data_IF_364214647943
#
_entry.id   IF_364214647943
#
_cell.length_a   1.000
_cell.length_b   1.000
_cell.length_c   1.000
_cell.angle_alpha   90.00
_cell.angle_beta   90.00
_cell.angle_gamma   90.00
#
_symmetry.space_group_name_H-M   'P 1'
#
loop_
_entity.id
_entity.type
_entity.pdbx_description
1 polymer ?
#
# COMPACT_ATOMS: atom_id res chain seq x y z
N UNK A 1 -8.94 -27.59 35.82
CA UNK A 1 -8.11 -26.77 36.23
C UNK A 1 -6.60 -26.97 34.72
N UNK A 2 -6.55 -28.44 34.69
CA UNK A 2 -5.26 -28.31 33.77
C UNK A 2 -5.66 -29.04 32.25
N UNK A 3 -7.11 -29.06 31.84
CA UNK A 3 -7.81 -29.23 30.36
C UNK A 3 -8.07 -27.84 29.94
N UNK A 4 -8.51 -26.60 30.60
CA UNK A 4 -8.95 -25.08 29.80
C UNK A 4 -7.63 -24.44 29.50
N UNK A 5 -6.69 -25.00 30.14
CA UNK A 5 -5.50 -24.25 29.64
C UNK A 5 -4.80 -24.60 28.30
N UNK A 6 -5.41 -25.71 27.60
CA UNK A 6 -4.67 -26.33 26.40
C UNK A 6 -5.71 -25.90 25.43
N UNK A 7 -7.02 -25.55 25.06
CA UNK A 7 -8.07 -24.68 24.57
C UNK A 7 -7.48 -23.48 23.98
N UNK A 8 -6.82 -22.52 24.99
CA UNK A 8 -6.65 -21.63 25.35
C UNK A 8 -5.54 -21.37 23.70
N UNK A 9 -4.52 -22.35 23.78
CA UNK A 9 -3.03 -22.05 23.29
C UNK A 9 -3.60 -22.33 21.74
N UNK A 10 -4.17 -23.31 21.24
CA UNK A 10 -5.00 -23.84 19.96
C UNK A 10 -5.63 -22.53 19.00
N UNK A 11 -6.29 -21.87 19.89
CA UNK A 11 -6.89 -20.33 19.27
C UNK A 11 -6.10 -19.66 19.23
N UNK A 12 -4.62 -19.63 19.68
CA UNK A 12 -4.13 -18.24 19.51
C UNK A 12 -2.98 -18.38 17.92
N UNK A 13 -2.45 -19.77 17.31
CA UNK A 13 -2.04 -19.80 16.52
C UNK A 13 -2.27 -19.58 15.24
N UNK A 14 -4.19 -19.85 15.08
CA UNK A 14 -4.80 -19.32 13.93
C UNK A 14 -4.84 -18.06 13.43
N UNK A 15 -4.39 -16.97 14.19
CA UNK A 15 -4.22 -15.93 13.62
C UNK A 15 -3.10 -15.37 12.90
N UNK A 16 -1.87 -16.49 13.42
CA UNK A 16 -0.79 -15.64 12.40
C UNK A 16 -0.69 -16.14 10.82
N UNK A 17 -0.86 -16.95 10.41
CA UNK A 17 -0.76 -17.77 9.47
C UNK A 17 -1.51 -16.44 8.01
N UNK A 18 -2.67 -15.56 8.82
CA UNK A 18 -3.55 -14.80 7.95
C UNK A 18 -3.08 -13.68 7.80
N UNK A 19 -2.28 -13.45 8.94
CA UNK A 19 -0.90 -12.02 8.72
C UNK A 19 -0.20 -12.30 7.63
N UNK A 20 0.52 -13.23 7.86
CA UNK A 20 1.97 -13.50 7.00
C UNK A 20 1.29 -13.51 5.50
N UNK A 21 0.23 -14.02 5.35
CA UNK A 21 -0.05 -14.36 3.63
C UNK A 21 -0.14 -13.11 3.04
N UNK A 22 -0.66 -12.04 3.42
CA UNK A 22 -1.27 -10.84 3.48
C UNK A 22 -0.29 -9.98 2.89
N UNK A 23 0.97 -10.31 4.05
CA UNK A 23 2.13 -9.19 3.88
C UNK A 23 2.93 -9.92 2.83
N UNK A 24 2.83 -10.72 2.29
CA UNK A 24 3.62 -11.44 1.20
C UNK A 24 3.09 -10.81 -0.38
N UNK A 25 1.38 -10.93 -0.41
CA UNK A 25 0.78 -10.32 -1.50
C UNK A 25 1.26 -8.84 -1.50
N UNK A 26 1.07 -8.37 -0.31
CA UNK A 26 1.35 -6.53 -1.27
C UNK A 26 2.88 -6.36 -1.50
N UNK A 27 3.83 -7.15 -0.59
CA UNK A 27 5.54 -7.39 -1.02
C UNK A 27 5.80 -7.60 -2.07
N UNK A 28 5.06 -8.64 -2.75
CA UNK A 28 5.35 -9.14 -4.26
C UNK A 28 4.65 -8.24 -5.04
N UNK A 29 3.62 -7.55 -4.97
CA UNK A 29 3.27 -6.13 -6.19
C UNK A 29 3.74 -5.18 -5.89
N UNK A 30 4.52 -5.12 -4.62
CA UNK A 30 5.25 -3.55 -4.77
C UNK A 30 6.92 -3.74 -5.50
N UNK A 31 7.41 -5.12 -4.66
CA UNK A 31 8.72 -5.42 -5.64
C UNK A 31 8.14 -5.28 -7.34
N UNK A 32 7.54 -5.40 -7.84
CA UNK A 32 7.16 -5.48 -8.85
C UNK A 32 6.78 -4.18 -9.96
N UNK A 33 6.07 -3.44 -9.01
CA UNK A 33 6.08 -1.84 -9.48
C UNK A 33 7.27 -1.31 -9.40
N UNK A 34 8.20 -1.75 -8.53
CA UNK A 34 9.49 -0.57 -8.38
C UNK A 34 10.25 -1.30 -9.66
N UNK A 35 10.12 -2.71 -10.04
CA UNK A 35 10.80 -3.08 -11.45
C UNK A 35 9.96 -2.19 -12.41
N UNK A 36 8.50 -2.61 -12.57
CA UNK A 36 7.83 -1.81 -13.91
C UNK A 36 8.46 -0.04 -13.81
N UNK A 37 8.86 0.73 -12.80
CA UNK A 37 8.91 2.11 -12.76
C UNK A 37 10.64 2.26 -13.30
N UNK A 38 10.98 1.03 -13.34
CA UNK A 38 12.42 1.47 -13.23
C UNK A 38 13.11 0.71 -14.80
N UNK A 39 12.38 -0.25 -15.42
CA UNK A 39 12.71 -0.21 -16.29
C UNK A 39 11.80 0.74 -17.26
N UNK A 40 10.92 1.58 -17.37
CA UNK A 40 10.04 2.46 -18.18
C UNK A 40 10.35 3.43 -17.87
N UNK A 41 11.07 3.64 -17.53
CA UNK A 41 11.72 5.31 -16.39
C UNK A 41 12.85 5.55 -17.45
N UNK A 42 13.69 5.17 -18.15
CA UNK A 42 14.02 5.25 -19.21
C UNK A 42 15.62 5.98 -18.63
N UNK A 43 16.16 5.57 -17.51
CA UNK A 43 17.48 6.54 -16.70
C UNK A 43 18.63 5.48 -16.77
N UNK A 44 19.68 6.07 -16.77
CA UNK A 44 21.23 5.00 -16.60
C UNK A 44 20.99 4.36 -15.07
N UNK A 45 21.65 3.00 -15.34
CA UNK A 45 22.04 2.68 -14.63
C UNK A 45 22.41 2.75 -12.30
N UNK A 46 22.81 4.36 -12.94
CA UNK A 46 23.49 4.71 -12.00
C UNK A 46 22.53 5.41 -10.77
N UNK A 47 21.85 5.70 -11.60
CA UNK A 47 20.45 6.83 -11.21
C UNK A 47 19.22 5.49 -10.70
N UNK A 48 19.24 4.66 -11.75
CA UNK A 48 18.05 3.59 -10.90
C UNK A 48 18.69 3.05 -10.08
N UNK A 49 19.97 2.62 -9.22
CA UNK A 49 20.34 2.37 -8.39
C UNK A 49 20.46 3.52 -7.21
N UNK A 50 20.09 4.91 -7.19
CA UNK A 50 19.73 5.71 -6.18
C UNK A 50 18.13 5.60 -6.29
N UNK A 51 17.59 5.80 -7.01
CA UNK A 51 15.98 5.67 -7.37
C UNK A 51 15.31 4.67 -6.29
N UNK A 52 15.80 3.20 -6.93
CA UNK A 52 15.36 1.69 -6.25
C UNK A 52 14.70 2.07 -4.72
N UNK A 53 15.37 2.83 -3.68
CA UNK A 53 15.63 2.62 -2.45
C UNK A 53 14.33 3.67 -2.11
N UNK A 54 14.58 4.86 -2.95
CA UNK A 54 13.08 5.69 -2.79
C UNK A 54 11.87 5.44 -2.85
N UNK A 55 12.01 4.75 -4.57
CA UNK A 55 10.66 3.81 -5.10
C UNK A 55 10.13 2.95 -3.93
N UNK A 56 11.17 2.07 -3.12
CA UNK A 56 10.80 1.21 -2.15
C UNK A 56 9.68 1.86 -0.77
N UNK A 57 10.66 3.07 -0.55
CA UNK A 57 10.04 3.72 0.74
C UNK A 57 9.21 4.33 0.39
N UNK A 58 9.04 5.09 -1.15
CA UNK A 58 7.57 5.11 -1.34
C UNK A 58 6.53 4.65 -0.95
N UNK A 59 6.52 3.28 -1.63
CA UNK A 59 5.12 2.28 -1.41
C UNK A 59 5.35 2.04 -0.45
N UNK A 60 6.57 1.99 0.33
CA UNK A 60 5.57 1.54 2.16
C UNK A 60 5.03 2.54 3.23
N UNK A 61 5.41 3.98 2.55
CA UNK A 61 4.80 4.72 3.17
C UNK A 61 3.71 4.95 2.48
N UNK A 62 3.08 4.80 1.34
CA UNK A 62 1.83 4.76 0.71
C UNK A 62 0.76 4.30 1.12
N UNK A 63 1.11 3.02 1.46
CA UNK A 63 0.54 1.92 1.97
C UNK A 63 0.12 1.81 3.31
N UNK A 64 1.49 1.88 3.87
CA UNK A 64 1.01 2.33 5.16
C UNK A 64 -0.09 3.85 5.37
N UNK A 65 -0.14 5.02 4.34
CA UNK A 65 -1.21 5.49 4.43
C UNK A 65 -2.67 5.19 4.22
N UNK A 66 -2.62 4.40 3.18
CA UNK A 66 -3.67 3.68 2.69
C UNK A 66 -4.51 2.64 3.90
N UNK A 67 -3.82 2.27 4.57
CA UNK A 67 -4.03 0.62 5.47
C UNK A 67 -5.31 1.01 6.20
N UNK A 68 -5.27 2.43 7.18
CA UNK A 68 -6.70 2.57 8.47
C UNK A 68 -7.84 2.67 7.17
N UNK A 69 -7.98 3.10 6.14
CA UNK A 69 -9.27 2.99 5.26
C UNK A 69 -9.60 1.50 4.81
N UNK A 70 -8.40 0.76 4.18
CA UNK A 70 -8.41 -0.76 3.49
C UNK A 70 -9.24 -1.50 5.14
N UNK A 71 -8.69 -1.53 6.03
CA UNK A 71 -8.95 -2.07 7.62
C UNK A 71 -10.47 -2.04 7.62
N UNK A 72 -10.89 -0.39 7.50
CA UNK A 72 -12.11 0.20 8.19
C UNK A 72 -12.88 -1.02 6.99
N UNK A 73 -13.04 -0.40 5.49
CA UNK A 73 -13.48 -0.85 4.29
C UNK A 73 -13.54 -2.92 4.51
N UNK A 74 -12.83 -3.16 5.09
CA UNK A 74 -12.83 -4.80 5.10
C UNK A 74 -13.32 -5.17 6.10
N UNK A 75 -13.50 -4.67 7.35
CA UNK A 75 -14.43 -4.74 8.83
C UNK A 75 -15.72 -4.41 8.07
N UNK A 76 -16.22 -3.43 7.76
CA UNK A 76 -17.49 -3.00 6.87
C UNK A 76 -18.01 -4.05 5.71
N UNK A 77 -17.21 -4.56 5.20
CA UNK A 77 -17.18 -5.45 3.55
C UNK A 77 -18.53 -5.99 3.85
N UNK A 78 -18.95 -7.14 4.45
CA UNK A 78 -20.21 -7.72 4.68
C UNK A 78 -21.44 -6.72 4.58
N UNK A 79 -21.99 -5.78 5.59
CA UNK A 79 -22.47 -4.70 5.49
C UNK A 79 -22.82 -3.48 4.29
N UNK A 80 -21.38 -3.68 3.42
CA UNK A 80 -21.34 -2.00 2.19
C UNK A 80 -22.07 -3.29 1.37
N UNK A 81 -21.45 -4.24 0.85
CA UNK A 81 -22.34 -5.43 0.26
C UNK A 81 -23.64 -5.62 0.03
N UNK A 82 -24.19 -5.48 1.34
CA UNK A 82 -25.53 -5.62 1.82
C UNK A 82 -26.66 -4.37 1.51
N UNK A 83 -25.75 -3.56 1.00
CA UNK A 83 -26.49 -2.09 0.75
C UNK A 83 -26.95 -1.42 2.51
N UNK A 84 -26.46 -2.41 3.25
CA UNK A 84 -26.71 -1.78 4.95
C UNK A 84 -25.99 -1.20 5.92
N UNK A 85 -25.36 -0.15 5.32
CA UNK A 85 -24.26 0.89 6.02
C UNK A 85 -25.00 1.75 6.84
N UNK A 86 -24.90 1.78 8.48
CA UNK A 86 -25.68 3.13 8.86
C UNK A 86 -25.03 4.02 8.71
N UNK A 87 -25.80 5.28 9.14
CA UNK A 87 -25.65 6.00 8.81
C UNK A 87 -24.08 7.15 9.27
N UNK A 88 -24.23 6.60 10.75
CA UNK A 88 -22.69 6.75 11.64
C UNK A 88 -21.56 5.67 10.76
N UNK A 89 -21.58 4.55 10.65
CA UNK A 89 -20.69 3.51 9.53
C UNK A 89 -20.47 4.58 7.89
N UNK A 90 -21.58 5.25 7.57
CA UNK A 90 -21.14 5.81 6.53
C UNK A 90 -20.16 6.94 6.41
N UNK A 91 -20.86 7.98 7.93
CA UNK A 91 -19.90 9.10 7.75
C UNK A 91 -18.61 8.58 8.83
N UNK A 92 -18.36 7.82 9.42
CA UNK A 92 -17.19 7.13 9.59
C UNK A 92 -16.27 6.48 8.48
N UNK A 93 -16.91 6.12 7.67
CA UNK A 93 -16.12 5.51 5.69
C UNK A 93 -15.48 7.06 5.16
N UNK A 94 -16.42 7.98 5.66
CA UNK A 94 -16.36 9.41 4.29
C UNK A 94 -14.99 10.02 5.20
N UNK A 95 -14.75 9.87 6.69
CA UNK A 95 -14.15 10.59 7.37
C UNK A 95 -12.53 9.87 6.66
N UNK A 96 -12.62 8.49 7.09
CA UNK A 96 -11.37 7.82 7.04
C UNK A 96 -10.56 8.12 5.35
N UNK A 97 -11.55 7.94 4.71
CA UNK A 97 -10.93 8.13 3.46
C UNK A 97 -10.65 9.74 3.17
N UNK A 98 -11.52 10.61 3.75
CA UNK A 98 -10.70 12.10 3.64
C UNK A 98 -9.07 12.06 4.43
N UNK A 99 -9.22 11.62 5.93
CA UNK A 99 -7.98 12.09 6.59
C UNK A 99 -6.45 10.51 5.62
N UNK A 100 -7.10 9.30 4.66
CA UNK A 100 -6.73 9.04 4.16
C UNK A 100 -5.99 9.28 3.40
N UNK A 101 -6.79 10.41 2.65
CA UNK A 101 -6.30 11.28 1.01
C UNK A 101 -5.24 12.28 1.22
N UNK A 102 -5.71 13.03 2.70
CA UNK A 102 -4.45 13.58 3.13
C UNK A 102 -3.39 12.97 3.15
N UNK A 103 -3.21 11.98 4.12
CA UNK A 103 -1.88 11.31 4.65
C UNK A 103 -0.94 10.98 3.00
N UNK A 104 -1.83 10.10 2.36
CA UNK A 104 -1.38 9.86 0.81
C UNK A 104 -1.13 10.86 0.33
N UNK A 105 -1.07 12.10 -0.28
CA UNK A 105 -1.32 13.47 -0.07
C UNK A 105 0.27 14.12 0.39
N UNK A 106 0.24 13.93 1.42
CA UNK A 106 1.57 14.12 2.13
C UNK A 106 2.83 13.36 2.17
N UNK A 107 2.65 12.31 1.58
CA UNK A 107 3.70 11.31 1.32
C UNK A 107 3.96 11.49 -0.03
N UNK A 108 3.15 11.93 -1.15
CA UNK A 108 3.58 12.40 -2.08
C UNK A 108 4.18 13.38 -2.74
N UNK A 109 3.71 14.35 -1.47
CA UNK A 109 4.76 15.78 -1.52
C UNK A 109 5.83 15.68 -1.01
N UNK A 110 5.73 14.95 0.24
CA UNK A 110 7.82 14.51 0.35
C UNK A 110 8.23 13.86 -0.16
N UNK A 111 7.62 12.63 -0.94
CA UNK A 111 8.65 12.18 -1.98
C UNK A 111 8.94 12.90 -3.47
N UNK A 112 8.20 13.81 -3.76
CA UNK A 112 8.36 14.98 -5.10
C UNK A 112 10.10 15.15 -4.84
N UNK A 113 10.36 15.72 -3.26
CA UNK A 113 11.35 16.86 -2.71
C UNK A 113 12.80 15.26 -2.96
N UNK A 114 11.87 14.15 -2.50
CA UNK A 114 13.16 13.30 -2.58
C UNK A 114 13.38 12.69 -3.70
N UNK A 115 12.60 12.57 -4.91
CA UNK A 115 12.58 12.14 -6.08
C UNK A 115 13.55 13.10 -6.75
N UNK A 116 13.36 14.29 -6.72
CA UNK A 116 13.92 15.77 -7.51
C UNK A 116 15.27 15.85 -6.90
N UNK A 117 15.90 15.04 -5.99
CA UNK A 117 17.45 14.62 -5.67
C UNK A 117 18.29 13.63 -6.51
N UNK A 118 17.56 13.30 -7.76
CA UNK A 118 17.91 12.10 -8.43
C UNK A 118 17.41 12.08 -9.35
N UNK A 119 16.16 12.86 -9.64
CA UNK A 119 15.37 12.98 -11.14
C UNK A 119 15.22 14.14 -11.51
N UNK A 120 15.27 14.79 -12.89
CA UNK A 120 14.74 15.97 -13.30
C UNK A 120 13.36 15.87 -13.16
N UNK A 121 12.57 16.79 -12.74
CA UNK A 121 10.99 17.09 -12.93
C UNK A 121 10.27 16.65 -13.39
N UNK A 122 10.50 16.69 -14.96
CA UNK A 122 10.04 15.37 -16.08
C UNK A 122 9.77 14.27 -15.90
N UNK A 123 11.32 13.37 -15.25
CA UNK A 123 10.93 12.23 -14.71
C UNK A 123 10.48 11.66 -13.09
N UNK A 124 10.31 12.75 -13.01
CA UNK A 124 9.60 12.94 -11.70
C UNK A 124 8.43 12.26 -11.90
N UNK A 125 7.42 13.23 -12.77
CA UNK A 125 6.28 13.43 -13.03
C UNK A 125 5.75 11.87 -13.88
N UNK A 126 6.94 11.44 -14.45
CA UNK A 126 6.95 9.77 -15.33
C UNK A 126 6.64 9.09 -13.86
N UNK A 127 7.81 9.21 -13.48
CA UNK A 127 7.30 8.32 -11.58
C UNK A 127 6.40 7.81 -11.36
N UNK A 128 5.65 9.08 -11.14
CA UNK A 128 4.54 8.94 -10.40
C UNK A 128 3.04 8.23 -11.13
N UNK A 129 3.19 8.63 -12.57
CA UNK A 129 2.48 8.14 -13.76
C UNK A 129 2.72 6.92 -13.92
N UNK A 130 3.88 6.38 -13.89
CA UNK A 130 3.75 4.89 -14.11
C UNK A 130 3.66 4.14 -12.49
N UNK A 131 3.90 4.76 -11.25
CA UNK A 131 3.59 4.22 -9.74
C UNK A 131 2.25 4.13 -9.89
N UNK A 132 1.41 4.40 -10.28
CA UNK A 132 -0.29 4.61 -10.58
C UNK A 132 -0.83 4.37 -11.73
N UNK A 133 0.24 3.29 -12.68
CA UNK A 133 -0.74 2.58 -13.54
C UNK A 133 -1.47 1.08 -12.82
N UNK A 134 -2.11 1.34 -13.65
CA UNK A 134 -3.03 0.05 -13.43
C UNK A 134 -3.44 -0.81 -14.19
N UNK A 135 -2.37 -0.73 -15.15
CA UNK A 135 -2.35 -2.15 -16.00
C UNK A 135 -2.08 -3.32 -15.61
N UNK A 136 -2.54 -4.06 -16.55
CA UNK A 136 -2.35 -5.71 -15.67
C UNK A 136 -0.87 -6.16 -15.65
N UNK A 137 -0.32 -4.95 -16.87
CA UNK A 137 1.22 -5.10 -17.56
C UNK A 137 2.54 -5.51 -16.06
N UNK A 138 1.85 -4.32 -14.95
CA UNK A 138 3.06 -4.69 -13.74
C UNK A 138 2.77 -6.22 -12.91
N UNK A 139 2.07 -6.96 -13.42
CA UNK A 139 2.12 -8.43 -12.84
C UNK A 139 2.78 -9.09 -13.80
N UNK A 140 3.60 -8.73 -14.62
CA UNK A 140 3.83 -9.63 -15.63
C UNK A 140 5.86 -9.10 -15.82
N UNK A 141 6.36 -8.73 -14.23
CA UNK A 141 7.33 -8.54 -14.12
C UNK A 141 7.89 -8.82 -12.47
#
# INVERSE_FOLDING_TARGET
>A
MKKIIFILTILLTLNIETIMAADKKDKATDAQRVAYVLRNIGVKRDIQSKLKPLLESYLREFNAAEAPYEKLKDKLKPQIKMGNISEAQGQQLLNEKWATDERELAVKKSYEKKFKTVLPTKKVYECYRLLNDKSSKILDY
#
